data_IF_541073735667
#
_entry.id   IF_541073735667
#
_cell.length_a   1.000
_cell.length_b   1.000
_cell.length_c   1.000
_cell.angle_alpha   90.00
_cell.angle_beta   90.00
_cell.angle_gamma   90.00
#
_symmetry.space_group_name_H-M   'P 1'
#
loop_
_entity.id
_entity.type
_entity.pdbx_description
1 polymer ?
#
# COMPACT_ATOMS: atom_id res chain seq x y z
N UNK A 1 -3.38 22.77 -10.50
CA UNK A 1 -3.73 22.60 -9.18
C UNK A 1 -3.12 21.02 -9.48
N UNK A 2 -2.65 20.69 -8.47
CA UNK A 2 -1.88 19.01 -8.65
C UNK A 2 -2.70 18.50 -8.38
N UNK A 3 -2.47 17.05 -9.65
CA UNK A 3 -3.28 15.82 -9.77
C UNK A 3 -3.42 15.28 -8.32
N UNK A 4 -4.12 15.20 -8.03
CA UNK A 4 -4.41 13.89 -7.12
C UNK A 4 -4.75 12.73 -7.37
N UNK A 5 -4.43 11.56 -6.58
CA UNK A 5 -4.76 10.37 -6.95
C UNK A 5 -5.43 9.32 -5.87
N UNK A 6 -6.02 8.49 -6.19
CA UNK A 6 -6.14 7.61 -5.16
C UNK A 6 -5.99 6.56 -5.01
N UNK A 7 -5.12 5.53 -4.05
CA UNK A 7 -4.06 4.99 -3.94
C UNK A 7 -4.83 3.45 -3.74
N UNK A 8 -4.46 2.27 -4.61
CA UNK A 8 -5.23 0.90 -3.89
C UNK A 8 -4.03 0.25 -3.83
N UNK A 9 -4.13 -0.49 -2.35
CA UNK A 9 -3.10 -1.28 -1.53
C UNK A 9 -3.66 -2.65 -1.75
N UNK A 10 -2.54 -3.38 -2.42
CA UNK A 10 -3.23 -5.24 -2.35
C UNK A 10 -2.48 -6.09 -1.76
N UNK A 11 -2.63 -6.86 -0.96
CA UNK A 11 -1.64 -8.02 -0.87
C UNK A 11 -1.17 -9.03 -1.94
N UNK A 12 0.44 -8.56 -2.24
CA UNK A 12 0.82 -9.66 -3.11
C UNK A 12 1.31 -11.20 -2.68
N UNK A 13 1.84 -11.03 -1.61
CA UNK A 13 2.30 -12.16 -0.96
C UNK A 13 2.37 -11.93 0.74
N UNK A 14 1.71 -13.16 1.60
CA UNK A 14 2.47 -13.17 2.69
C UNK A 14 2.94 -14.45 3.24
N UNK A 15 4.32 -14.39 4.04
CA UNK A 15 4.82 -15.45 4.41
C UNK A 15 4.66 -15.31 5.96
N UNK A 16 4.55 -16.75 6.26
CA UNK A 16 4.47 -16.66 7.98
C UNK A 16 3.35 -17.15 8.26
N UNK A 17 2.63 -16.07 9.54
CA UNK A 17 1.70 -15.87 10.10
C UNK A 17 1.39 -14.57 10.38
N UNK A 18 0.26 -13.75 10.00
CA UNK A 18 -0.41 -12.53 10.20
C UNK A 18 -1.35 -12.75 10.56
N UNK A 19 -0.97 -12.56 12.10
CA UNK A 19 -1.48 -12.32 13.55
C UNK A 19 -3.30 -11.49 12.99
N UNK A 20 -3.51 -10.73 11.84
CA UNK A 20 -4.45 -9.80 11.70
C UNK A 20 -5.43 -10.92 10.77
N UNK A 21 -4.54 -11.78 10.12
CA UNK A 21 -5.50 -12.56 9.47
C UNK A 21 -4.97 -11.77 7.50
N UNK A 22 -4.40 -10.86 7.54
CA UNK A 22 -4.15 -10.77 6.34
C UNK A 22 -3.55 -11.81 5.49
N UNK A 23 -4.43 -11.89 4.06
CA UNK A 23 -3.84 -13.03 3.02
C UNK A 23 -3.73 -12.51 1.78
N UNK A 24 -3.03 -12.81 0.64
CA UNK A 24 -3.07 -12.61 -0.58
C UNK A 24 -4.22 -12.74 -1.86
N UNK A 25 -4.74 -10.85 -2.47
CA UNK A 25 -5.91 -10.93 -2.52
C UNK A 25 -6.56 -9.66 -2.06
N UNK A 26 -6.08 -9.42 -0.74
CA UNK A 26 -6.86 -8.61 0.61
C UNK A 26 -6.28 -7.38 -0.41
N UNK A 27 -7.34 -6.21 -1.04
CA UNK A 27 -7.09 -5.06 -1.19
C UNK A 27 -8.08 -3.99 -0.59
N UNK A 28 -7.27 -3.17 -0.10
CA UNK A 28 -7.88 -1.52 0.07
C UNK A 28 -7.63 -0.06 -0.81
N UNK A 29 -8.74 0.48 -0.70
CA UNK A 29 -8.43 1.75 -1.42
C UNK A 29 -9.02 3.12 -0.45
N UNK A 30 -7.95 3.62 -0.67
CA UNK A 30 -7.44 4.62 0.08
C UNK A 30 -7.71 6.01 -0.60
N UNK A 31 -8.59 6.71 -0.17
CA UNK A 31 -9.08 8.03 -0.72
C UNK A 31 -9.03 9.30 0.32
N UNK A 32 -8.13 9.14 1.28
CA UNK A 32 -7.99 10.30 2.08
C UNK A 32 -7.98 9.84 3.29
N UNK A 33 -8.19 8.67 3.99
CA UNK A 33 -8.69 8.20 5.02
C UNK A 33 -8.17 6.88 5.49
N UNK A 34 -7.97 6.72 6.35
CA UNK A 34 -7.30 5.05 6.54
C UNK A 34 -8.36 3.53 6.70
N UNK A 35 -7.54 3.53 5.23
CA UNK A 35 -9.16 2.50 5.30
C UNK A 35 -9.45 1.08 6.23
N UNK A 36 -10.69 0.79 6.22
CA UNK A 36 -11.32 0.04 7.14
C UNK A 36 -10.64 -1.68 6.97
N UNK A 37 -10.24 -2.63 8.12
CA UNK A 37 -9.87 -3.66 8.15
C UNK A 37 -8.24 -3.98 7.80
N UNK A 38 -7.38 -2.55 7.55
CA UNK A 38 -6.17 -2.85 7.99
C UNK A 38 -5.54 -2.37 9.16
N UNK A 39 -4.69 -3.60 9.60
CA UNK A 39 -3.84 -3.28 10.47
C UNK A 39 -2.74 -1.70 10.68
N UNK A 40 -2.84 -1.26 12.27
CA UNK A 40 -2.32 -0.15 12.20
C UNK A 40 -0.92 -0.29 11.83
N UNK A 41 -0.62 -1.37 12.22
CA UNK A 41 1.28 -1.55 11.61
C UNK A 41 0.83 -1.98 10.23
N UNK A 42 0.51 -2.18 9.41
CA UNK A 42 0.74 -2.49 8.35
C UNK A 42 0.58 -0.96 7.42
N UNK A 43 -0.49 -0.49 7.79
CA UNK A 43 -0.86 0.86 7.31
C UNK A 43 -0.03 1.84 7.64
N UNK A 44 1.14 2.06 8.48
CA UNK A 44 1.83 2.89 8.87
C UNK A 44 3.81 2.46 8.06
N UNK A 45 3.65 1.02 7.91
CA UNK A 45 4.50 0.59 6.93
C UNK A 45 4.12 1.18 5.63
N UNK A 46 3.53 1.46 4.85
CA UNK A 46 2.83 1.46 3.19
C UNK A 46 2.42 3.14 3.33
N UNK A 47 2.36 3.77 4.44
CA UNK A 47 2.00 5.38 4.64
C UNK A 47 2.63 6.12 4.04
N UNK A 48 4.09 6.36 3.92
CA UNK A 48 4.64 6.94 3.39
C UNK A 48 4.75 6.69 1.56
N UNK A 49 4.89 5.95 1.26
CA UNK A 49 4.35 5.56 -0.08
C UNK A 49 3.03 6.10 -0.82
N UNK A 50 2.00 5.70 -0.08
CA UNK A 50 0.50 5.85 -0.39
C UNK A 50 0.86 7.53 -0.09
N UNK A 51 1.24 8.42 0.66
CA UNK A 51 1.29 9.68 0.73
C UNK A 51 1.89 10.16 -0.54
N UNK A 52 2.95 9.79 -1.00
CA UNK A 52 3.79 9.90 -2.04
C UNK A 52 2.62 10.12 -3.45
N UNK A 53 2.24 8.46 -3.63
CA UNK A 53 1.67 8.46 -4.74
C UNK A 53 0.42 9.49 -4.79
N UNK A 54 -0.52 9.68 -3.54
CA UNK A 54 -1.84 10.35 -3.53
C UNK A 54 -1.38 11.88 -4.12
N UNK A 55 0.11 12.39 -3.95
CA UNK A 55 -0.13 13.70 -4.14
C UNK A 55 0.95 13.64 -5.90
N UNK A 56 0.64 12.56 -6.17
CA UNK A 56 1.72 12.33 -7.47
C UNK A 56 3.15 12.21 -8.02
N UNK A 57 3.84 11.92 -6.52
CA UNK A 57 5.02 11.60 -6.49
C UNK A 57 5.03 10.16 -7.46
N UNK A 58 6.63 9.81 -7.79
CA UNK A 58 7.17 8.38 -8.12
C UNK A 58 8.24 8.23 -7.62
N UNK A 59 9.03 6.89 -7.17
CA UNK A 59 9.75 6.38 -6.62
C UNK A 59 10.91 6.36 -7.90
N UNK A 60 11.90 6.98 -8.37
CA UNK A 60 12.62 6.86 -9.13
C UNK A 60 13.15 5.75 -9.74
N UNK A 61 13.48 4.73 -8.56
CA UNK A 61 14.09 3.06 -8.71
C UNK A 61 13.28 2.31 -9.25
N UNK A 62 11.63 2.76 -9.33
CA UNK A 62 10.79 1.40 -10.15
C UNK A 62 10.86 1.58 -11.06
N UNK A 63 9.97 0.05 -12.04
CA UNK A 63 10.20 0.29 -13.03
C UNK A 63 8.80 1.02 -13.35
N UNK A 64 7.63 0.45 -13.02
CA UNK A 64 6.63 0.92 -13.14
C UNK A 64 6.35 2.48 -12.07
N UNK A 65 5.78 3.18 -12.70
CA UNK A 65 5.95 4.57 -11.68
C UNK A 65 4.64 4.80 -11.52
N UNK A 66 3.48 3.56 -11.23
CA UNK A 66 2.35 3.73 -10.91
C UNK A 66 2.33 3.19 -9.14
N UNK A 67 3.32 2.45 -9.20
CA UNK A 67 3.42 1.08 -7.94
C UNK A 67 4.94 0.47 -7.43
N UNK A 68 4.52 1.07 -6.26
CA UNK A 68 5.74 0.21 -5.26
C UNK A 68 5.36 -1.00 -4.51
N UNK A 69 6.33 -2.20 -4.22
CA UNK A 69 6.07 -2.92 -3.01
C UNK A 69 6.56 -2.82 -2.14
N UNK A 70 6.20 -2.70 -1.41
CA UNK A 70 6.61 -2.86 0.50
C UNK A 70 5.77 -4.21 1.22
N UNK A 71 6.76 -4.02 2.59
CA UNK A 71 6.04 -4.79 3.74
C UNK A 71 5.80 -4.39 4.62
N UNK A 72 5.03 -5.19 5.14
CA UNK A 72 5.03 -5.35 6.94
C UNK A 72 6.11 -5.00 7.50
N UNK A 73 6.37 -4.34 8.88
CA UNK A 73 7.65 -4.02 9.61
C UNK A 73 7.60 -5.59 10.60
N UNK A 74 6.69 -6.32 10.63
CA UNK A 74 7.12 -8.30 10.91
C UNK A 74 8.16 -8.51 9.97
N UNK A 75 9.45 -8.53 10.23
CA UNK A 75 10.38 -9.14 9.70
C UNK A 75 10.28 -10.51 9.47
N UNK A 76 9.60 -11.13 10.69
CA UNK A 76 9.59 -13.06 10.44
C UNK A 76 8.15 -13.42 9.53
N UNK A 77 7.30 -12.32 9.90
CA UNK A 77 6.34 -12.85 9.15
C UNK A 77 5.99 -11.66 7.60
N UNK A 78 6.69 -11.35 7.00
CA UNK A 78 6.45 -10.30 6.19
C UNK A 78 5.15 -10.24 5.05
N UNK A 79 4.11 -9.58 5.22
CA UNK A 79 2.95 -8.94 4.19
C UNK A 79 3.44 -8.25 3.04
N UNK A 80 3.76 -8.29 2.00
CA UNK A 80 4.06 -7.86 1.11
C UNK A 80 2.77 -7.13 0.44
N UNK A 81 2.75 -5.91 0.25
CA UNK A 81 1.34 -5.28 -0.30
C UNK A 81 2.25 -4.61 -1.75
N UNK A 82 1.28 -4.38 -2.71
CA UNK A 82 1.22 -3.66 -3.93
C UNK A 82 0.63 -2.23 -3.35
N UNK A 83 1.32 -1.68 -3.88
CA UNK A 83 0.99 -0.23 -3.50
C UNK A 83 0.52 0.30 -4.79
N UNK A 84 -0.86 0.67 -5.40
CA UNK A 84 -0.90 1.25 -6.79
C UNK A 84 -1.73 2.56 -6.60
N UNK A 85 -1.11 3.68 -7.48
CA UNK A 85 -1.74 4.71 -7.67
C UNK A 85 -2.91 4.55 -8.90
N UNK A 86 -3.92 4.96 -8.65
CA UNK A 86 -5.32 5.24 -9.49
C UNK A 86 -5.38 6.99 -9.84
N UNK A 87 -6.13 6.88 -11.47
CA UNK A 87 -6.69 8.42 -11.20
C UNK A 87 -7.95 7.88 -10.51
N UNK A 88 -7.90 9.71 -9.45
CA UNK A 88 -9.64 10.04 -8.94
C UNK A 88 -10.73 9.96 -9.84
N UNK A 89 -11.97 9.18 -9.83
CA UNK A 89 -12.97 9.51 -10.52
C UNK A 89 -13.52 10.63 -10.59
#
# INVERSE_FOLDING_TARGET
MAQSYDVVVTVKSQKGHCGWGHKEGDSWKITGTTPSGMCLAGFAAILPAVRTYMMGGVHPWEKDEDATDLCCQDALNPVVFEIRRVPKE
#
